data_IF_713017557546
#
_entry.id   IF_713017557546
#
_cell.length_a   1.000
_cell.length_b   1.000
_cell.length_c   1.000
_cell.angle_alpha   90.00
_cell.angle_beta   90.00
_cell.angle_gamma   90.00
#
_symmetry.space_group_name_H-M   'P 1'
#
loop_
_entity.id
_entity.type
_entity.pdbx_description
1 polymer ?
#
# COMPACT_ATOMS: atom_id res chain seq x y z
N UNK A 1 -26.37 -23.12 26.99
CA UNK A 1 -25.07 -21.92 26.54
C UNK A 1 -25.37 -21.78 24.89
N UNK A 2 -25.38 -20.51 24.50
CA UNK A 2 -25.15 -20.20 23.10
C UNK A 2 -23.94 -20.25 23.04
N UNK A 3 -23.48 -21.44 21.65
CA UNK A 3 -22.56 -21.35 20.39
C UNK A 3 -22.66 -20.31 19.94
N UNK A 4 -21.64 -19.63 20.48
CA UNK A 4 -21.19 -18.96 18.72
C UNK A 4 -20.68 -19.37 17.75
N UNK A 5 -21.08 -19.78 16.72
CA UNK A 5 -20.43 -20.99 16.05
C UNK A 5 -20.20 -19.71 14.99
N UNK A 6 -18.75 -19.36 14.71
CA UNK A 6 -18.18 -18.73 13.81
C UNK A 6 -18.00 -19.22 12.72
N UNK A 7 -18.77 -18.73 11.66
CA UNK A 7 -18.69 -19.45 10.28
C UNK A 7 -17.35 -19.04 9.83
N UNK A 8 -16.66 -20.18 9.63
CA UNK A 8 -14.96 -20.23 8.93
C UNK A 8 -15.02 -20.05 7.52
N UNK A 9 -16.16 -20.27 7.04
CA UNK A 9 -16.02 -20.82 5.26
C UNK A 9 -16.31 -19.48 4.18
N UNK A 10 -16.51 -18.97 4.84
CA UNK A 10 -17.01 -17.27 3.91
C UNK A 10 -16.37 -15.75 3.79
N UNK A 11 -14.65 -16.28 4.30
CA UNK A 11 -13.67 -15.13 4.01
C UNK A 11 -13.10 -15.33 3.13
N UNK A 12 -13.60 -15.57 1.78
CA UNK A 12 -12.79 -14.95 0.61
C UNK A 12 -12.04 -13.74 0.99
N UNK A 13 -10.49 -13.68 1.34
CA UNK A 13 -9.70 -12.53 1.51
C UNK A 13 -9.26 -12.11 -0.31
N UNK A 14 -9.53 -10.61 -0.20
CA UNK A 14 -9.20 -10.40 -1.33
C UNK A 14 -7.92 -10.64 -1.86
N UNK A 15 -7.99 -9.96 -3.26
CA UNK A 15 -6.12 -9.77 -3.60
C UNK A 15 -5.49 -8.49 -3.13
N UNK A 16 -5.78 -7.06 -2.13
CA UNK A 16 -5.61 -6.23 -1.68
C UNK A 16 -5.01 -6.41 -0.61
N UNK A 17 -5.10 -7.66 0.25
CA UNK A 17 -4.29 -8.23 1.28
C UNK A 17 -3.31 -8.80 1.29
N UNK A 18 -3.10 -9.68 0.39
CA UNK A 18 -2.37 -10.30 -0.20
C UNK A 18 -0.82 -9.00 -1.00
N UNK A 19 -1.36 -8.53 -1.74
CA UNK A 19 -0.52 -7.22 -2.17
C UNK A 19 -0.17 -6.56 -1.30
N UNK A 20 -0.78 -6.20 -0.46
CA UNK A 20 -0.13 -5.56 0.80
C UNK A 20 0.90 -6.22 1.56
N UNK A 21 0.69 -7.29 2.14
CA UNK A 21 1.38 -8.25 3.13
C UNK A 21 2.47 -8.37 2.64
N UNK A 22 2.70 -8.24 0.89
CA UNK A 22 3.97 -8.89 0.19
C UNK A 22 4.65 -7.28 0.11
N UNK A 23 3.29 -6.23 -0.08
CA UNK A 23 4.60 -4.66 0.19
C UNK A 23 5.44 -4.42 1.47
N UNK A 24 4.12 -4.77 3.02
CA UNK A 24 5.05 -4.36 3.84
C UNK A 24 6.45 -5.41 4.37
N UNK A 25 6.11 -6.98 3.82
CA UNK A 25 7.33 -7.50 3.75
C UNK A 25 8.97 -6.80 3.41
N UNK A 26 8.74 -7.02 2.04
CA UNK A 26 9.80 -5.90 0.95
C UNK A 26 9.74 -4.76 1.94
N UNK A 27 9.16 -3.55 1.78
CA UNK A 27 9.35 -2.59 2.80
C UNK A 27 10.80 -2.49 4.16
N UNK A 28 10.24 -4.03 4.92
CA UNK A 28 10.98 -4.07 6.17
C UNK A 28 12.26 -4.91 5.49
N UNK A 29 12.24 -5.62 3.91
CA UNK A 29 13.40 -6.13 3.63
C UNK A 29 13.73 -7.75 4.30
N UNK A 30 12.43 -8.10 4.69
CA UNK A 30 12.56 -9.69 4.93
C UNK A 30 12.62 -10.55 3.94
N UNK A 31 12.90 -11.94 4.08
CA UNK A 31 12.58 -12.78 3.58
C UNK A 31 11.34 -13.86 3.97
N UNK A 32 10.98 -14.74 2.96
CA UNK A 32 9.41 -15.39 3.72
C UNK A 32 10.18 -16.07 4.86
N UNK A 33 11.37 -16.97 5.09
CA UNK A 33 11.96 -17.57 6.05
C UNK A 33 11.81 -16.70 7.20
N UNK A 34 12.06 -15.48 7.09
CA UNK A 34 12.85 -14.61 8.25
C UNK A 34 11.05 -14.02 8.90
N UNK A 35 9.84 -13.93 8.23
CA UNK A 35 8.64 -13.88 8.62
C UNK A 35 7.91 -14.98 9.29
N UNK A 36 8.33 -16.24 8.92
CA UNK A 36 8.09 -17.53 9.14
C UNK A 36 8.43 -17.94 10.24
N UNK A 37 9.64 -17.85 10.43
CA UNK A 37 10.20 -18.03 12.16
C UNK A 37 10.05 -16.93 12.94
N UNK A 38 9.27 -15.57 12.87
CA UNK A 38 9.04 -14.50 13.89
C UNK A 38 7.33 -14.87 14.04
N UNK A 39 6.42 -15.60 12.67
CA UNK A 39 5.19 -15.74 13.02
C UNK A 39 4.67 -17.05 13.53
N UNK A 40 6.12 -18.12 13.26
CA UNK A 40 5.59 -19.59 13.25
C UNK A 40 4.52 -20.07 12.01
N UNK A 41 4.61 -19.19 11.28
CA UNK A 41 3.46 -19.43 9.51
C UNK A 41 4.37 -19.86 8.57
N UNK A 42 4.35 -20.96 8.20
CA UNK A 42 5.04 -21.91 7.29
C UNK A 42 5.46 -20.68 5.50
N UNK A 43 6.83 -21.09 5.68
CA UNK A 43 7.05 -19.59 4.61
C UNK A 43 6.41 -20.03 3.39
N UNK A 44 6.02 -21.59 2.91
CA UNK A 44 5.42 -22.18 2.03
C UNK A 44 3.65 -21.22 2.00
N UNK A 45 3.10 -21.37 3.05
CA UNK A 45 2.02 -20.77 3.38
C UNK A 45 1.98 -18.98 3.18
N UNK A 46 3.33 -18.56 3.84
CA UNK A 46 3.16 -17.45 3.39
C UNK A 46 3.27 -16.79 1.51
N UNK A 47 3.97 -17.73 1.35
CA UNK A 47 4.38 -17.51 -0.51
C UNK A 47 2.73 -17.67 -0.73
N UNK A 48 1.66 -18.57 -0.37
CA UNK A 48 0.57 -18.47 -1.19
C UNK A 48 -0.14 -17.78 -0.74
N UNK A 49 -0.23 -17.01 0.24
CA UNK A 49 -1.21 -15.67 0.71
C UNK A 49 -0.86 -14.43 0.01
N UNK A 50 0.95 -14.28 -0.36
CA UNK A 50 1.44 -13.07 -0.83
C UNK A 50 1.09 -13.21 -2.07
N UNK A 51 0.71 -14.69 -3.22
CA UNK A 51 0.34 -14.60 -4.66
C UNK A 51 -1.27 -14.73 -4.79
N UNK A 52 -2.18 -14.46 -3.58
CA UNK A 52 -3.62 -14.71 -3.81
C UNK A 52 -3.44 -15.33 -4.14
N UNK A 53 -2.92 -16.99 -3.47
CA UNK A 53 -3.66 -18.52 -3.37
C UNK A 53 -4.16 -18.57 -2.55
N UNK A 54 -4.27 -18.10 -1.89
CA UNK A 54 -4.80 -18.79 -0.31
C UNK A 54 -5.29 -17.48 0.46
N UNK A 55 -6.78 -17.69 -0.11
CA UNK A 55 -7.85 -16.95 0.34
C UNK A 55 -8.46 -16.52 1.70
N UNK A 56 -8.37 -17.80 2.27
CA UNK A 56 -9.13 -17.92 3.40
C UNK A 56 -7.53 -17.86 4.73
N UNK A 57 -6.91 -17.08 4.59
CA UNK A 57 -6.61 -16.09 6.02
C UNK A 57 -6.94 -16.55 7.29
N UNK A 58 -6.42 -17.26 8.36
CA UNK A 58 -7.12 -17.24 9.99
C UNK A 58 -6.98 -15.84 10.60
N UNK A 59 -7.93 -15.48 11.76
CA UNK A 59 -7.67 -14.12 12.44
C UNK A 59 -6.13 -14.13 13.07
N UNK A 60 -6.13 -15.93 13.55
CA UNK A 60 -4.49 -15.52 14.33
C UNK A 60 -3.42 -14.90 13.12
N UNK A 61 -3.26 -15.96 12.02
CA UNK A 61 -2.36 -15.49 11.21
C UNK A 61 -1.96 -13.91 10.64
N UNK A 62 -3.68 -13.45 10.25
CA UNK A 62 -3.48 -12.18 9.82
C UNK A 62 -2.89 -11.58 11.49
N UNK A 63 -3.43 -11.98 12.74
CA UNK A 63 -2.73 -11.11 14.02
C UNK A 63 -1.35 -11.33 13.96
N UNK A 64 -0.71 -12.06 13.65
CA UNK A 64 0.55 -12.71 13.53
C UNK A 64 1.40 -11.65 12.76
N UNK A 65 0.99 -11.63 11.20
CA UNK A 65 1.62 -10.71 10.18
C UNK A 65 1.47 -9.37 10.68
N UNK A 66 0.33 -8.85 11.08
CA UNK A 66 0.44 -7.30 11.20
C UNK A 66 1.38 -6.79 12.77
N UNK A 67 1.35 -7.62 13.33
CA UNK A 67 2.65 -7.63 14.48
C UNK A 67 3.97 -7.49 13.89
N UNK A 68 4.29 -8.62 13.26
CA UNK A 68 5.20 -8.53 12.83
C UNK A 68 6.08 -7.56 11.69
N UNK A 69 5.03 -7.42 11.11
CA UNK A 69 4.99 -6.28 9.64
C UNK A 69 4.35 -4.56 10.45
N UNK A 70 4.63 -4.37 11.61
CA UNK A 70 3.98 -3.41 12.14
C UNK A 70 3.06 -2.82 11.79
N UNK A 71 2.04 -3.66 11.15
CA UNK A 71 0.83 -2.49 10.28
C UNK A 71 -0.46 -2.85 11.57
N UNK A 72 -1.37 -2.21 10.81
CA UNK A 72 -2.37 -1.64 11.78
C UNK A 72 -3.22 -3.06 11.86
N UNK A 73 -3.75 -4.39 12.71
CA UNK A 73 -4.62 -5.77 12.58
C UNK A 73 -6.07 -4.97 11.62
N UNK A 74 -6.68 -4.03 12.07
CA UNK A 74 -7.54 -3.98 11.58
C UNK A 74 -7.85 -3.55 9.91
N UNK A 75 -6.96 -2.59 9.59
CA UNK A 75 -5.88 -2.41 8.33
C UNK A 75 -6.30 -4.09 7.67
N UNK A 76 -5.50 -4.74 8.17
CA UNK A 76 -5.64 -6.13 6.98
C UNK A 76 -7.06 -6.91 7.26
N UNK A 77 -7.67 -6.61 8.20
CA UNK A 77 -9.04 -7.46 8.00
C UNK A 77 -10.10 -6.78 7.03
N UNK A 78 -9.85 -5.36 7.04
CA UNK A 78 -10.62 -4.50 6.11
C UNK A 78 -10.05 -5.03 4.66
N UNK A 79 -8.42 -4.74 4.37
CA UNK A 79 -8.38 -5.87 2.79
C UNK A 79 -8.68 -6.50 3.03
N UNK A 80 -9.19 -7.62 3.97
CA UNK A 80 -9.80 -8.83 3.52
C UNK A 80 -11.04 -8.98 3.32
N UNK A 81 -11.79 -8.09 3.37
CA UNK A 81 -13.47 -7.76 3.24
C UNK A 81 -13.62 -7.59 1.90
N UNK A 82 -14.07 -7.97 1.26
CA UNK A 82 -14.33 -8.04 -0.51
C UNK A 82 -15.91 -7.53 -0.30
N UNK A 83 -16.47 -6.60 0.07
CA UNK A 83 -17.70 -6.23 0.06
C UNK A 83 -17.70 -4.84 -0.92
N UNK A 84 -18.72 -4.92 -2.19
CA UNK A 84 -18.71 -4.69 -2.96
C UNK A 84 -18.68 -2.65 -2.66
N UNK A 85 -17.23 -2.20 -2.93
CA UNK A 85 -17.66 -0.66 -2.96
C UNK A 85 -17.31 -0.31 -4.37
N UNK A 86 -18.26 1.00 -4.77
CA UNK A 86 -18.01 1.15 -5.98
C UNK A 86 -16.28 2.00 -5.90
N UNK A 87 -15.81 1.12 -7.44
CA UNK A 87 -14.75 2.20 -7.85
C UNK A 87 -14.71 3.23 -8.11
N UNK A 88 -13.98 4.12 -7.46
CA UNK A 88 -13.21 5.14 -7.36
C UNK A 88 -12.11 5.30 -8.63
N UNK A 89 -11.49 6.43 -9.39
CA UNK A 89 -10.54 6.75 -9.95
C UNK A 89 -9.32 6.77 -8.85
N UNK A 90 -7.92 6.79 -8.83
CA UNK A 90 -7.17 6.66 -8.00
C UNK A 90 -6.57 8.27 -7.38
N UNK A 91 -7.22 9.00 -8.73
CA UNK A 91 -6.66 10.43 -8.76
C UNK A 91 -7.99 11.09 -7.68
N UNK A 92 -9.34 10.73 -7.63
CA UNK A 92 -10.48 10.94 -6.59
C UNK A 92 -9.72 10.85 -5.20
N UNK A 93 -9.56 9.49 -4.90
CA UNK A 93 -8.90 8.90 -3.93
C UNK A 93 -7.99 9.57 -3.54
N UNK A 94 -7.28 10.04 -4.10
CA UNK A 94 -5.66 10.76 -3.37
C UNK A 94 -6.21 12.38 -3.24
N UNK A 95 -7.69 12.64 -3.85
CA UNK A 95 -7.84 14.60 -3.23
C UNK A 95 -8.65 14.09 -1.93
N UNK A 96 -9.31 13.24 -1.72
CA UNK A 96 -10.32 13.07 -0.99
C UNK A 96 -9.78 12.78 0.35
N UNK A 97 -8.69 11.33 0.65
CA UNK A 97 -8.14 11.03 1.19
C UNK A 97 -7.15 12.22 1.96
N UNK A 98 -7.10 11.80 3.44
CA UNK A 98 -5.58 12.21 4.57
C UNK A 98 -4.61 11.07 3.47
N UNK A 99 -3.22 11.21 3.48
CA UNK A 99 -2.43 10.73 3.50
C UNK A 99 -0.96 11.05 3.76
N UNK A 100 0.20 10.66 4.11
CA UNK A 100 1.37 10.66 4.26
C UNK A 100 2.30 10.49 3.53
N UNK A 101 3.45 11.28 2.68
CA UNK A 101 4.51 10.46 1.97
C UNK A 101 5.85 10.63 3.25
N UNK A 102 7.04 9.76 3.08
CA UNK A 102 7.72 9.47 3.93
C UNK A 102 7.83 9.28 5.80
N UNK A 103 6.11 9.81 6.03
CA UNK A 103 5.60 10.14 7.01
C UNK A 103 5.28 11.44 7.50
N UNK A 104 5.44 12.52 6.76
CA UNK A 104 4.92 13.98 6.64
C UNK A 104 3.94 13.85 6.14
N UNK A 105 3.04 14.81 6.57
CA UNK A 105 1.58 15.34 5.94
C UNK A 105 1.60 16.00 4.54
N UNK A 106 1.04 15.62 3.66
CA UNK A 106 1.04 15.91 2.06
C UNK A 106 0.53 17.13 2.12
N UNK A 107 1.59 18.66 1.46
CA UNK A 107 0.80 19.70 1.59
C UNK A 107 0.29 19.91 0.47
N UNK A 108 -0.94 21.02 0.03
CA UNK A 108 -1.92 20.85 -1.63
C UNK A 108 -0.69 21.22 -2.81
N UNK A 109 0.08 21.50 -2.56
CA UNK A 109 0.78 21.71 -3.79
C UNK A 109 1.89 20.19 -3.85
N UNK A 110 2.35 19.52 -2.82
CA UNK A 110 2.57 18.09 -3.57
C UNK A 110 1.57 17.31 -3.83
N UNK A 111 0.31 17.51 -2.74
CA UNK A 111 -1.05 16.64 -3.11
C UNK A 111 -0.96 17.19 -4.93
N UNK A 112 -1.24 18.36 -5.41
CA UNK A 112 -1.43 18.65 -6.97
C UNK A 112 -0.54 17.70 -7.65
N UNK A 113 0.55 17.88 -7.44
CA UNK A 113 1.87 17.01 -8.01
C UNK A 113 2.24 15.62 -8.21
N UNK A 114 1.41 15.22 -7.14
CA UNK A 114 1.40 13.63 -6.98
C UNK A 114 0.60 13.39 -8.02
N UNK A 115 -0.69 13.65 -7.66
CA UNK A 115 -2.10 13.92 -8.84
C UNK A 115 -2.09 13.86 -10.33
N UNK A 116 -1.32 15.03 -10.39
CA UNK A 116 -1.11 15.08 -11.72
C UNK A 116 0.06 14.60 -12.64
N UNK A 117 1.10 13.82 -11.55
CA UNK A 117 2.15 12.54 -11.82
C UNK A 117 1.47 11.40 -12.08
N UNK A 118 0.51 10.87 -11.61
CA UNK A 118 0.22 9.83 -11.30
C UNK A 118 -0.71 9.75 -12.76
N UNK A 119 -1.73 10.54 -13.11
CA UNK A 119 -2.66 10.59 -13.93
C UNK A 119 -1.98 10.68 -15.23
N UNK A 120 -0.95 11.31 -15.38
CA UNK A 120 0.06 11.54 -16.03
C UNK A 120 0.44 9.62 -16.81
N UNK A 121 0.72 9.10 -15.87
CA UNK A 121 1.52 7.90 -15.61
C UNK A 121 0.52 7.11 -15.97
N UNK A 122 -1.26 7.04 -15.52
CA UNK A 122 -2.28 5.91 -15.68
C UNK A 122 -2.52 6.56 -16.81
N UNK A 123 -2.81 7.48 -17.69
CA UNK A 123 -3.12 7.49 -19.05
C UNK A 123 -2.18 7.53 -19.79
N UNK A 124 -1.03 7.69 -19.76
CA UNK A 124 0.00 7.26 -20.85
C UNK A 124 0.85 6.00 -21.07
N UNK A 125 0.98 5.43 -19.66
CA UNK A 125 2.02 4.55 -19.74
C UNK A 125 2.45 3.72 -20.60
N UNK A 126 0.89 3.27 -21.16
CA UNK A 126 1.01 2.20 -22.33
C UNK A 126 2.16 2.60 -23.61
N UNK A 127 1.91 3.85 -23.65
CA UNK A 127 3.35 4.12 -24.97
C UNK A 127 4.49 4.86 -24.63
N UNK A 128 4.71 4.96 -23.30
CA UNK A 128 5.63 5.58 -22.97
C UNK A 128 6.69 4.91 -23.62
N UNK A 129 7.25 3.42 -23.89
CA UNK A 129 8.40 3.31 -24.49
C UNK A 129 8.64 3.79 -25.74
N UNK A 130 7.87 4.12 -26.33
CA UNK A 130 7.69 4.32 -27.88
C UNK A 130 8.25 6.08 -27.55
N UNK A 131 7.65 6.98 -26.89
CA UNK A 131 7.56 8.55 -26.90
C UNK A 131 8.30 9.47 -25.87
N UNK A 132 9.71 9.58 -26.45
CA UNK A 132 10.95 10.36 -25.70
C UNK A 132 10.08 11.55 -25.40
N UNK A 133 9.32 12.23 -26.02
CA UNK A 133 8.43 13.41 -25.11
C UNK A 133 7.78 13.15 -24.05
N UNK A 134 7.40 12.33 -24.08
CA UNK A 134 6.33 12.05 -23.28
C UNK A 134 7.14 11.55 -21.80
N UNK A 135 8.19 10.53 -21.86
CA UNK A 135 9.37 10.11 -21.11
C UNK A 135 9.79 12.24 -20.55
N UNK A 136 10.40 12.26 -21.22
CA UNK A 136 10.65 14.12 -20.61
C UNK A 136 9.66 14.72 -19.77
N UNK A 137 8.56 15.05 -20.29
CA UNK A 137 7.45 15.55 -19.80
C UNK A 137 7.37 14.43 -17.73
N UNK A 138 7.47 13.06 -18.21
CA UNK A 138 6.78 12.76 -16.63
C UNK A 138 8.37 12.58 -16.10
N UNK A 139 10.09 12.73 -16.66
CA UNK A 139 11.25 13.43 -16.46
C UNK A 139 10.93 15.01 -14.92
N UNK A 140 10.15 15.74 -16.07
CA UNK A 140 9.98 16.94 -15.33
C UNK A 140 9.00 16.90 -14.42
N UNK A 141 7.99 16.33 -14.45
CA UNK A 141 7.12 16.22 -13.02
C UNK A 141 7.52 15.45 -12.21
N UNK A 142 8.28 14.72 -11.91
CA UNK A 142 9.02 13.30 -11.39
C UNK A 142 9.75 14.80 -10.33
N UNK A 143 10.88 15.74 -11.36
CA UNK A 143 11.46 16.68 -10.61
C UNK A 143 11.26 17.46 -9.70
N UNK A 144 9.96 18.58 -10.25
CA UNK A 144 9.40 19.39 -9.65
C UNK A 144 9.06 18.39 -8.07
N UNK A 145 8.13 17.26 -8.22
CA UNK A 145 7.68 17.11 -7.05
C UNK A 145 8.78 16.21 -5.99
N UNK A 146 10.16 16.37 -6.82
CA UNK A 146 11.24 16.00 -5.35
C UNK A 146 11.40 17.55 -5.53
N UNK A 147 11.71 18.17 -6.31
CA UNK A 147 12.03 19.69 -5.45
C UNK A 147 11.58 20.54 -4.73
N UNK A 148 10.29 19.84 -4.40
CA UNK A 148 8.93 20.34 -3.61
C UNK A 148 8.86 19.90 -2.47
N UNK A 149 9.51 18.33 -2.23
CA UNK A 149 9.23 17.47 -0.74
C UNK A 149 10.51 18.18 -0.32
N UNK A 150 11.85 18.24 -0.88
CA UNK A 150 12.80 18.91 -0.41
C UNK A 150 12.79 20.21 0.13
N UNK A 151 11.64 21.17 -0.10
CA UNK A 151 11.81 22.31 0.34
C UNK A 151 10.75 22.24 1.39
N UNK A 152 9.69 21.37 1.38
CA UNK A 152 8.65 21.30 2.29
C UNK A 152 9.95 20.70 3.90
N UNK A 153 10.79 19.57 3.44
CA UNK A 153 11.48 19.29 4.50
C UNK A 153 12.63 20.34 5.35
N UNK A 154 13.18 20.89 4.72
CA UNK A 154 13.87 21.94 4.81
C UNK A 154 13.48 23.59 5.66
N UNK A 155 12.07 23.66 5.32
CA UNK A 155 11.31 24.41 5.91
C UNK A 155 10.94 23.88 7.62
N UNK A 156 10.73 22.62 7.88
CA UNK A 156 10.33 22.12 9.13
C UNK A 156 11.39 22.04 9.72
N UNK A 157 13.25 21.95 9.17
CA UNK A 157 14.12 22.19 9.93
C UNK A 157 14.46 23.44 10.96
N UNK A 158 14.21 24.17 10.15
CA UNK A 158 14.31 25.64 10.67
C UNK A 158 13.67 26.05 11.59
N UNK A 159 12.79 25.60 12.13
CA UNK A 159 11.55 26.01 13.17
C UNK A 159 12.31 25.41 14.71
N UNK A 160 13.12 24.60 14.81
CA UNK A 160 13.99 23.94 15.97
C UNK A 160 15.02 24.56 16.78
N UNK A 161 15.47 25.68 16.48
CA UNK A 161 16.58 27.13 16.68
C UNK A 161 15.56 27.69 17.48
#
# INVERSE_FOLDING_TARGET
MKNRNINSEERILSSKLATAVKYHRNKKKLSLAEVSNRTGVSAGYLCRIENGIRRNVSIPVIQALSECLNTNFFHYLELGNDQEKELSDIEEILLDLDFTVGGEEVSSKERQLIVSTIEFVTKEMRDMHINFSKQSELLGMVKELQDEFNRSAFQNESGEM
#
